data_IF_157578458292
#
_entry.id   IF_157578458292
#
_cell.length_a   1.000
_cell.length_b   1.000
_cell.length_c   1.000
_cell.angle_alpha   90.00
_cell.angle_beta   90.00
_cell.angle_gamma   90.00
#
_symmetry.space_group_name_H-M   'P 1'
#
loop_
_entity.id
_entity.type
_entity.pdbx_description
1 polymer ?
#
# COMPACT_ATOMS: atom_id res chain seq x y z
N UNK A 1 31.77 -21.14 -14.26
CA UNK A 1 32.19 -21.82 -13.31
C UNK A 1 31.60 -20.92 -12.30
N UNK A 2 30.49 -21.02 -11.23
CA UNK A 2 29.83 -20.03 -10.73
C UNK A 2 28.49 -20.78 -9.60
N UNK A 3 29.34 -21.32 -8.84
CA UNK A 3 28.69 -22.76 -7.78
C UNK A 3 29.15 -22.15 -6.05
N UNK A 4 29.93 -21.34 -6.23
CA UNK A 4 30.34 -20.53 -4.91
C UNK A 4 29.55 -19.95 -4.19
N UNK A 5 28.38 -19.27 -4.74
CA UNK A 5 27.44 -18.11 -4.04
C UNK A 5 26.65 -18.99 -2.63
N UNK A 6 25.38 -19.88 -3.13
CA UNK A 6 25.26 -20.09 -2.13
C UNK A 6 25.09 -20.78 -1.18
N UNK A 7 26.10 -22.04 -0.75
CA UNK A 7 26.01 -22.32 -0.03
C UNK A 7 27.45 -21.58 0.94
N UNK A 8 27.75 -20.91 0.32
CA UNK A 8 28.92 -20.20 1.20
C UNK A 8 27.62 -19.15 2.33
N UNK A 9 26.30 -18.49 1.69
CA UNK A 9 25.79 -17.77 2.10
C UNK A 9 24.45 -18.77 3.12
N UNK A 10 24.54 -20.23 3.05
CA UNK A 10 24.23 -21.03 3.76
C UNK A 10 24.77 -20.99 5.30
N UNK A 11 26.08 -21.20 5.27
CA UNK A 11 26.89 -21.26 6.12
C UNK A 11 27.19 -19.95 6.72
N UNK A 12 26.98 -19.19 6.18
CA UNK A 12 27.14 -17.76 7.19
C UNK A 12 25.71 -17.72 8.12
N UNK A 13 24.82 -18.16 7.29
CA UNK A 13 23.67 -17.64 7.86
C UNK A 13 23.66 -18.59 9.28
N UNK A 14 23.72 -19.96 9.06
CA UNK A 14 24.40 -20.49 10.31
C UNK A 14 25.13 -20.75 11.54
N UNK A 15 26.29 -19.54 10.76
CA UNK A 15 27.47 -18.98 11.67
C UNK A 15 26.98 -18.04 12.18
N UNK A 16 25.88 -17.13 12.04
CA UNK A 16 25.24 -15.80 12.50
C UNK A 16 23.86 -16.27 13.58
N UNK A 17 23.25 -17.00 13.11
CA UNK A 17 22.32 -17.61 13.82
C UNK A 17 23.12 -18.39 15.36
N UNK A 18 24.13 -19.15 15.34
CA UNK A 18 25.22 -19.38 16.39
C UNK A 18 25.39 -18.90 17.20
N UNK A 19 25.94 -17.41 16.76
CA UNK A 19 26.18 -16.66 17.26
C UNK A 19 25.20 -15.85 18.38
N UNK A 20 24.22 -15.65 17.56
CA UNK A 20 22.65 -15.28 18.34
C UNK A 20 22.50 -16.10 19.02
N UNK A 21 22.23 -17.42 18.88
CA UNK A 21 22.48 -18.61 20.33
C UNK A 21 22.94 -18.45 21.53
N UNK A 22 24.32 -18.02 20.98
CA UNK A 22 25.04 -17.96 22.25
C UNK A 22 25.52 -17.34 22.64
N UNK A 23 24.60 -15.71 22.27
CA UNK A 23 24.59 -14.42 22.79
C UNK A 23 23.24 -14.82 23.90
N UNK A 24 21.99 -15.12 23.24
CA UNK A 24 20.97 -15.60 23.67
C UNK A 24 20.73 -16.53 25.67
N UNK A 25 21.67 -17.47 25.08
CA UNK A 25 21.90 -18.24 25.83
C UNK A 25 22.91 -18.13 27.18
N UNK A 26 24.16 -16.85 27.03
CA UNK A 26 24.94 -16.29 28.00
C UNK A 26 24.36 -14.90 28.69
N UNK A 27 22.50 -15.04 28.38
CA UNK A 27 21.99 -13.95 29.30
C UNK A 27 20.50 -14.94 30.01
N UNK A 28 21.10 -16.06 29.66
CA UNK A 28 19.32 -16.63 30.49
C UNK A 28 19.95 -17.10 31.88
N UNK A 29 18.93 -16.85 33.10
CA UNK A 29 18.56 -16.95 33.98
C UNK A 29 18.28 -17.97 34.73
N UNK A 30 18.13 -18.27 35.86
CA UNK A 30 17.35 -19.20 36.27
C UNK A 30 16.14 -19.08 36.57
N UNK A 31 15.09 -20.04 35.91
CA UNK A 31 14.08 -19.88 35.75
C UNK A 31 13.02 -19.84 34.64
N UNK A 32 14.33 -18.99 34.11
CA UNK A 32 13.26 -18.66 32.55
C UNK A 32 14.31 -19.96 31.69
N UNK A 33 13.31 -19.78 30.21
CA UNK A 33 12.96 -20.89 29.48
C UNK A 33 13.19 -20.04 28.17
N UNK A 34 14.26 -20.77 27.14
CA UNK A 34 14.32 -20.19 25.86
C UNK A 34 14.06 -21.47 24.96
N UNK A 35 12.97 -21.44 24.13
CA UNK A 35 12.81 -22.24 22.76
C UNK A 35 13.29 -21.74 21.97
N UNK A 36 14.00 -22.91 20.92
CA UNK A 36 14.11 -22.86 19.40
C UNK A 36 13.29 -24.02 18.72
N UNK A 37 12.56 -23.90 17.92
CA UNK A 37 11.76 -24.65 17.44
C UNK A 37 11.58 -23.96 15.81
N UNK A 38 11.29 -25.49 14.79
CA UNK A 38 10.94 -24.93 13.47
C UNK A 38 9.59 -24.66 13.37
N UNK A 39 9.65 -23.60 12.13
CA UNK A 39 7.89 -22.99 12.17
C UNK A 39 7.31 -24.11 11.98
N UNK A 40 6.27 -24.63 12.21
CA UNK A 40 4.94 -25.20 12.80
C UNK A 40 4.10 -25.30 11.10
N UNK A 41 4.29 -23.86 10.49
CA UNK A 41 3.46 -23.54 9.15
C UNK A 41 4.17 -24.32 7.89
N UNK A 42 5.21 -24.99 8.44
CA UNK A 42 5.82 -26.19 7.11
C UNK A 42 5.38 -27.19 7.04
N UNK A 43 4.74 -27.58 5.78
CA UNK A 43 3.92 -28.74 5.61
C UNK A 43 5.02 -29.91 5.61
N UNK A 44 4.66 -30.78 5.96
CA UNK A 44 5.59 -32.48 5.93
C UNK A 44 6.84 -32.33 6.73
N UNK A 45 7.06 -33.71 7.70
CA UNK A 45 8.30 -33.70 8.35
C UNK A 45 7.85 -33.50 9.74
N UNK A 46 9.19 -33.89 10.56
CA UNK A 46 9.48 -33.75 11.91
C UNK A 46 9.88 -32.63 12.65
N UNK A 47 9.27 -31.55 13.48
CA UNK A 47 9.29 -30.29 14.19
C UNK A 47 10.17 -30.81 15.17
N UNK A 48 11.11 -29.92 15.28
CA UNK A 48 12.36 -29.98 15.61
C UNK A 48 12.26 -28.93 16.67
N UNK A 49 12.26 -29.18 18.14
CA UNK A 49 11.97 -28.10 19.60
C UNK A 49 13.10 -28.58 19.95
N UNK A 50 13.64 -27.34 20.18
CA UNK A 50 15.24 -27.73 21.67
C UNK A 50 14.64 -26.41 22.90
N UNK A 51 14.36 -27.11 23.83
CA UNK A 51 14.56 -26.23 25.20
C UNK A 51 15.52 -26.11 26.06
N UNK A 52 15.95 -24.76 26.24
CA UNK A 52 17.02 -24.38 26.94
C UNK A 52 16.18 -23.90 28.62
N UNK A 53 17.38 -24.61 29.18
CA UNK A 53 17.07 -24.31 30.76
C UNK A 53 18.63 -23.70 31.55
N UNK A 54 18.58 -23.32 32.61
CA UNK A 54 19.53 -23.16 33.56
C UNK A 54 18.93 -24.19 34.65
N UNK A 55 20.33 -24.99 35.07
CA UNK A 55 20.01 -26.50 35.81
C UNK A 55 20.15 -26.06 37.25
N UNK A 56 19.77 -26.64 38.62
CA UNK A 56 20.17 -25.75 39.84
C UNK A 56 21.60 -25.95 39.94
N UNK A 57 22.78 -26.50 39.76
CA UNK A 57 23.82 -26.57 39.14
C UNK A 57 24.41 -25.15 38.74
N UNK A 58 23.46 -24.95 37.91
CA UNK A 58 23.97 -23.09 37.25
C UNK A 58 24.61 -23.61 35.81
N UNK A 59 24.24 -24.89 35.48
CA UNK A 59 24.79 -25.33 33.97
C UNK A 59 23.47 -25.29 32.79
N UNK A 60 23.65 -24.73 32.02
CA UNK A 60 23.28 -24.59 30.90
C UNK A 60 22.53 -26.11 30.45
N UNK A 61 21.38 -26.25 30.17
CA UNK A 61 20.51 -28.08 29.71
C UNK A 61 20.34 -27.58 28.18
N UNK A 62 20.46 -28.03 27.37
CA UNK A 62 19.23 -28.39 26.51
C UNK A 62 18.55 -29.79 26.67
N UNK A 63 17.31 -29.68 26.12
CA UNK A 63 16.30 -30.82 25.99
C UNK A 63 15.73 -30.95 24.67
N UNK A 64 15.17 -32.25 24.58
CA UNK A 64 14.54 -32.13 23.31
C UNK A 64 13.69 -33.55 23.40
N UNK A 65 12.46 -33.99 23.86
CA UNK A 65 11.70 -34.73 23.58
C UNK A 65 11.34 -35.97 22.13
N UNK A 66 11.09 -37.72 22.60
CA UNK A 66 10.83 -38.24 21.79
C UNK A 66 9.98 -37.88 20.83
N UNK A 67 9.07 -37.22 21.28
CA UNK A 67 7.81 -36.51 19.97
C UNK A 67 8.20 -35.61 19.29
N UNK A 68 9.69 -35.06 19.05
CA UNK A 68 10.20 -33.87 18.37
C UNK A 68 10.85 -34.74 17.07
N UNK A 69 10.78 -35.91 17.22
CA UNK A 69 11.57 -36.90 16.22
C UNK A 69 10.74 -37.50 15.52
N UNK A 70 11.20 -38.07 14.30
CA UNK A 70 10.14 -38.56 13.11
C UNK A 70 9.41 -39.69 13.68
N UNK A 71 8.36 -39.65 13.66
CA UNK A 71 7.68 -40.85 14.21
C UNK A 71 7.37 -42.28 13.44
N UNK A 72 7.82 -42.08 12.32
CA UNK A 72 8.08 -43.61 11.34
C UNK A 72 9.62 -44.13 11.96
N UNK A 73 9.26 -45.39 12.45
CA UNK A 73 11.09 -46.49 13.49
C UNK A 73 11.77 -46.09 12.64
N UNK A 74 12.31 -46.25 11.89
CA UNK A 74 13.62 -46.15 11.03
C UNK A 74 13.91 -44.86 11.49
N UNK A 75 13.34 -44.09 10.67
CA UNK A 75 14.06 -42.61 10.90
C UNK A 75 13.90 -42.31 12.08
N UNK A 76 13.46 -42.90 13.12
CA UNK A 76 13.32 -42.22 14.50
C UNK A 76 14.65 -43.13 15.02
N UNK A 77 15.53 -44.41 15.00
CA UNK A 77 16.52 -44.57 14.85
C UNK A 77 17.27 -44.01 14.52
N UNK A 78 17.94 -43.67 13.09
CA UNK A 78 18.34 -42.78 12.80
C UNK A 78 18.82 -41.41 13.65
N UNK A 79 17.51 -40.86 13.89
CA UNK A 79 17.45 -39.79 14.62
C UNK A 79 18.65 -40.27 15.87
N UNK A 80 17.69 -40.63 16.79
CA UNK A 80 18.35 -41.47 17.65
C UNK A 80 20.37 -41.42 17.89
N UNK A 81 20.58 -42.14 16.89
CA UNK A 81 22.28 -42.29 16.33
C UNK A 81 22.67 -40.76 16.16
N UNK A 82 22.40 -40.34 15.22
CA UNK A 82 23.00 -38.79 15.11
C UNK A 82 22.49 -38.22 16.52
N UNK A 83 21.65 -38.01 17.19
CA UNK A 83 22.03 -36.95 18.87
C UNK A 83 22.59 -38.27 19.41
N UNK A 84 22.74 -39.05 19.47
CA UNK A 84 24.34 -39.70 20.20
C UNK A 84 25.42 -39.72 19.50
N UNK A 85 25.69 -39.36 18.54
CA UNK A 85 26.98 -39.01 17.94
C UNK A 85 27.05 -37.88 18.09
N UNK A 86 26.47 -36.75 18.58
CA UNK A 86 26.78 -35.66 18.68
C UNK A 86 26.54 -34.80 20.40
N UNK A 87 26.28 -36.05 21.36
CA UNK A 87 27.01 -35.75 22.47
C UNK A 87 25.90 -36.04 23.15
N UNK A 88 24.45 -36.25 22.65
CA UNK A 88 22.74 -36.28 23.51
C UNK A 88 23.09 -37.37 24.31
N UNK A 89 22.18 -36.99 25.55
CA UNK A 89 22.41 -38.65 26.54
C UNK A 89 20.87 -38.49 26.88
N UNK A 90 20.23 -39.54 26.12
CA UNK A 90 18.78 -40.21 26.67
C UNK A 90 18.69 -40.96 27.73
N UNK A 91 17.45 -40.12 28.34
CA UNK A 91 16.91 -40.50 29.67
C UNK A 91 16.13 -41.16 29.40
N UNK A 92 15.96 -42.08 30.92
CA UNK A 92 14.84 -43.39 30.63
C UNK A 92 13.13 -42.72 30.34
N UNK A 93 12.73 -41.31 30.54
CA UNK A 93 12.30 -40.86 30.23
C UNK A 93 11.46 -40.23 28.65
N UNK A 94 12.38 -40.94 27.88
CA UNK A 94 12.07 -40.33 26.45
C UNK A 94 12.98 -39.06 26.33
N UNK A 95 13.48 -37.96 26.91
CA UNK A 95 13.81 -36.76 26.59
C UNK A 95 15.59 -37.03 26.64
N UNK A 96 16.03 -36.23 25.76
CA UNK A 96 17.53 -35.97 25.35
C UNK A 96 17.87 -34.68 25.67
N UNK A 97 19.46 -34.76 26.64
CA UNK A 97 19.68 -33.97 27.07
C UNK A 97 21.13 -33.10 26.76
N UNK A 98 21.48 -32.62 26.45
CA UNK A 98 23.28 -31.91 26.24
C UNK A 98 23.59 -30.88 27.63
N UNK A 99 24.26 -30.96 28.29
CA UNK A 99 24.31 -29.75 28.95
C UNK A 99 26.24 -29.72 29.51
N UNK A 100 26.27 -28.21 29.89
CA UNK A 100 27.22 -27.67 29.53
C UNK A 100 27.76 -26.66 30.56
N UNK A 101 28.63 -26.28 31.16
CA UNK A 101 29.06 -25.03 32.03
C UNK A 101 28.86 -23.88 31.66
N UNK A 102 27.93 -22.60 32.04
CA UNK A 102 27.99 -21.38 31.38
C UNK A 102 29.19 -20.43 30.47
N UNK A 103 30.61 -21.48 30.86
CA UNK A 103 31.82 -20.73 30.10
C UNK A 103 31.76 -21.38 28.48
N UNK A 104 30.91 -22.37 28.63
CA UNK A 104 31.15 -23.24 27.48
C UNK A 104 29.71 -22.93 26.57
N UNK A 105 28.89 -21.50 26.51
CA UNK A 105 27.75 -21.52 25.79
C UNK A 105 27.80 -21.53 24.29
N UNK A 106 29.21 -21.11 23.93
CA UNK A 106 29.49 -21.74 22.02
C UNK A 106 29.12 -23.06 21.82
N UNK A 107 29.65 -24.08 22.90
CA UNK A 107 29.95 -25.45 22.39
C UNK A 107 28.04 -25.68 22.52
N UNK A 108 27.53 -24.96 22.91
CA UNK A 108 26.17 -25.47 22.94
C UNK A 108 25.43 -25.17 22.01
N UNK A 109 25.57 -23.79 21.62
CA UNK A 109 25.00 -23.15 20.44
C UNK A 109 25.60 -23.77 19.10
N UNK A 110 26.86 -24.40 19.27
CA UNK A 110 27.13 -25.21 17.93
C UNK A 110 26.36 -26.28 18.06
N UNK A 111 26.51 -27.37 19.09
CA UNK A 111 25.52 -28.63 19.32
C UNK A 111 24.56 -28.27 18.65
N UNK A 112 23.55 -27.08 19.13
CA UNK A 112 22.01 -27.16 18.47
C UNK A 112 22.18 -26.80 17.08
N UNK A 113 22.97 -26.34 16.29
CA UNK A 113 22.78 -25.67 15.28
C UNK A 113 23.20 -26.94 14.68
N UNK A 114 24.54 -28.26 14.92
CA UNK A 114 24.62 -29.28 14.20
C UNK A 114 23.43 -30.40 14.28
N UNK A 115 22.65 -30.44 15.94
CA UNK A 115 21.10 -30.96 15.69
C UNK A 115 20.07 -30.33 14.83
N UNK A 116 20.11 -29.07 14.71
CA UNK A 116 18.82 -28.60 13.34
C UNK A 116 19.57 -28.76 12.34
N UNK A 117 20.55 -29.20 11.49
CA UNK A 117 20.96 -28.92 9.95
C UNK A 117 21.07 -30.84 10.02
N UNK A 118 21.28 -31.37 11.23
CA UNK A 118 22.15 -33.36 10.67
C UNK A 118 20.84 -33.95 11.10
N UNK A 119 19.64 -33.60 12.43
CA UNK A 119 18.51 -34.47 13.15
C UNK A 119 17.37 -34.21 12.10
N UNK A 120 17.05 -32.80 11.85
CA UNK A 120 15.68 -32.44 11.56
C UNK A 120 16.38 -31.73 10.28
N UNK A 121 17.39 -32.19 9.25
CA UNK A 121 17.43 -31.90 8.29
C UNK A 121 17.08 -29.76 7.84
N UNK A 122 17.12 -29.41 8.79
CA UNK A 122 17.30 -27.70 8.64
C UNK A 122 17.51 -27.05 7.40
N UNK A 123 17.47 -26.60 6.22
CA UNK A 123 18.08 -26.42 5.56
C UNK A 123 18.37 -24.79 5.26
N UNK A 124 17.79 -23.66 6.26
CA UNK A 124 17.84 -22.66 6.49
C UNK A 124 17.99 -22.48 8.06
N UNK A 125 18.08 -21.56 8.61
CA UNK A 125 17.79 -20.78 10.02
C UNK A 125 16.69 -19.87 10.15
N UNK A 126 16.25 -19.34 9.03
CA UNK A 126 15.25 -18.53 8.93
C UNK A 126 13.75 -19.11 8.82
N UNK A 127 14.00 -20.46 8.74
CA UNK A 127 12.60 -21.32 9.11
C UNK A 127 12.47 -22.06 11.05
N UNK A 128 13.17 -21.13 11.61
CA UNK A 128 13.21 -21.21 13.01
C UNK A 128 12.79 -20.19 13.47
N UNK A 129 11.28 -20.22 14.14
CA UNK A 129 10.74 -19.50 15.47
C UNK A 129 11.79 -18.12 15.81
N UNK A 130 12.63 -18.86 16.52
CA UNK A 130 13.72 -17.93 16.55
C UNK A 130 15.30 -17.52 16.01
N UNK A 131 15.17 -17.87 15.13
CA UNK A 131 15.85 -16.93 13.76
C UNK A 131 15.80 -15.88 14.49
N UNK A 132 17.00 -14.93 14.51
CA UNK A 132 16.95 -13.51 14.46
C UNK A 132 16.35 -13.39 12.98
N UNK A 133 15.44 -13.05 12.72
CA UNK A 133 14.88 -12.22 11.60
C UNK A 133 15.57 -12.05 10.76
N UNK A 134 16.33 -12.29 9.66
CA UNK A 134 18.09 -12.13 9.78
C UNK A 134 18.04 -10.79 9.78
N UNK A 135 18.42 -10.09 10.21
CA UNK A 135 19.15 -8.07 9.85
C UNK A 135 18.70 -8.11 8.92
N UNK A 136 17.59 -7.75 7.93
CA UNK A 136 18.54 -7.91 5.84
C UNK A 136 19.93 -6.99 6.22
N UNK A 137 21.19 -8.01 5.85
CA UNK A 137 22.22 -7.44 5.36
C UNK A 137 21.78 -6.33 4.91
N UNK A 138 22.34 -4.80 4.83
CA UNK A 138 22.19 -3.59 4.10
C UNK A 138 22.81 -4.22 2.87
N UNK A 139 21.21 -4.50 1.98
CA UNK A 139 21.53 -4.68 0.52
C UNK A 139 22.20 -3.70 -0.26
N UNK A 140 23.07 -3.35 -0.67
CA UNK A 140 23.69 -2.80 -1.49
C UNK A 140 23.17 -2.28 -2.58
N UNK A 141 22.28 -2.09 -2.68
CA UNK A 141 20.78 -1.43 -4.21
C UNK A 141 21.63 0.00 -4.51
N UNK A 142 21.95 0.00 -5.90
CA UNK A 142 21.68 1.07 -6.63
C UNK A 142 20.79 1.92 -6.84
N UNK A 143 20.67 3.24 -6.26
CA UNK A 143 19.61 4.27 -6.08
C UNK A 143 19.98 5.23 -7.41
N UNK A 144 19.10 6.02 -7.95
CA UNK A 144 18.89 7.03 -8.89
C UNK A 144 18.94 8.01 -8.43
N UNK A 145 20.02 9.58 -8.68
CA UNK A 145 19.58 11.00 -8.01
C UNK A 145 19.22 11.34 -9.74
N UNK A 146 17.35 11.54 -9.59
CA UNK A 146 16.68 12.36 -10.44
C UNK A 146 17.44 13.97 -10.65
N UNK A 147 17.74 14.30 -12.31
CA UNK A 147 18.13 15.36 -12.40
C UNK A 147 17.13 16.66 -12.92
N UNK A 148 16.13 15.90 -12.93
CA UNK A 148 14.51 17.12 -13.53
C UNK A 148 13.07 16.32 -13.24
N UNK A 149 12.28 16.72 -13.68
CA UNK A 149 10.66 15.81 -13.51
C UNK A 149 10.90 15.16 -14.54
N UNK A 150 11.18 14.92 -15.53
CA UNK A 150 10.98 14.07 -16.57
C UNK A 150 11.47 13.47 -16.47
N UNK A 151 13.14 13.23 -15.93
CA UNK A 151 13.72 11.72 -15.80
C UNK A 151 12.99 11.36 -14.28
N UNK A 152 12.41 11.93 -13.59
CA UNK A 152 11.95 11.28 -12.70
C UNK A 152 10.27 10.47 -12.60
N UNK A 153 9.94 11.15 -13.58
CA UNK A 153 8.95 11.01 -14.57
C UNK A 153 9.04 9.35 -14.85
N UNK A 154 10.23 9.49 -16.14
CA UNK A 154 11.13 7.99 -16.53
C UNK A 154 11.00 7.38 -15.50
N UNK A 155 12.01 7.39 -14.89
CA UNK A 155 12.22 6.21 -13.73
C UNK A 155 11.05 5.91 -13.03
N UNK A 156 9.83 6.24 -12.45
CA UNK A 156 8.49 6.33 -11.90
C UNK A 156 7.85 5.37 -12.84
N UNK A 157 8.08 5.71 -14.10
CA UNK A 157 7.20 4.70 -15.49
C UNK A 157 7.77 3.72 -15.40
N UNK A 158 9.11 3.58 -15.63
CA UNK A 158 9.77 2.21 -15.76
C UNK A 158 10.01 1.21 -14.27
N UNK A 159 9.66 2.34 -13.58
CA UNK A 159 9.94 1.12 -11.80
C UNK A 159 8.29 0.28 -11.88
N UNK A 160 7.17 1.23 -12.18
CA UNK A 160 5.75 0.50 -12.80
C UNK A 160 5.53 -0.63 -13.48
N UNK A 161 6.00 -0.09 -14.81
CA UNK A 161 6.53 -0.88 -15.96
C UNK A 161 6.82 -2.36 -15.46
N UNK A 162 8.05 -2.42 -14.56
CA UNK A 162 8.65 -3.81 -14.30
C UNK A 162 7.69 -4.05 -13.61
N UNK A 163 7.24 -3.53 -12.48
CA UNK A 163 6.32 -4.07 -11.25
C UNK A 163 5.06 -4.67 -11.79
N UNK A 164 4.37 -3.88 -12.66
CA UNK A 164 3.03 -4.66 -13.24
C UNK A 164 3.42 -5.60 -14.41
N UNK A 165 4.43 -5.59 -15.10
CA UNK A 165 4.45 -6.37 -16.21
C UNK A 165 4.06 -5.66 -17.23
N UNK A 166 3.06 -4.27 -17.10
CA UNK A 166 1.96 -3.58 -18.16
C UNK A 166 2.81 -2.35 -18.49
N UNK A 167 2.26 -2.15 -19.43
CA UNK A 167 3.17 -0.98 -20.34
C UNK A 167 1.73 0.46 -19.31
N UNK A 168 2.13 1.42 -18.70
CA UNK A 168 1.79 2.37 -18.40
C UNK A 168 1.49 3.96 -18.79
N UNK A 169 0.48 3.84 -19.16
CA UNK A 169 0.11 4.70 -19.98
C UNK A 169 0.03 6.69 -18.78
N UNK A 170 0.63 7.65 -18.72
CA UNK A 170 0.07 8.85 -18.48
C UNK A 170 -0.91 9.73 -19.45
N UNK A 171 -1.66 10.32 -18.52
CA UNK A 171 -1.98 11.81 -19.17
C UNK A 171 -1.38 12.62 -19.84
N UNK A 172 -2.38 13.86 -19.98
CA UNK A 172 -1.64 14.92 -20.82
C UNK A 172 -0.61 15.96 -19.57
N UNK A 173 -1.16 15.80 -18.10
CA UNK A 173 -0.64 16.68 -17.05
C UNK A 173 0.75 15.68 -16.38
N UNK A 174 0.78 15.32 -16.75
CA UNK A 174 1.60 13.29 -17.01
C UNK A 174 1.26 12.48 -15.45
N UNK A 175 0.10 12.46 -15.21
CA UNK A 175 -0.47 11.87 -13.59
C UNK A 175 -0.29 10.12 -14.21
N UNK A 176 -0.11 9.57 -13.31
CA UNK A 176 -0.54 8.05 -13.50
C UNK A 176 -2.06 7.58 -12.83
N UNK A 177 -3.05 7.29 -13.24
CA UNK A 177 -4.25 6.69 -12.56
C UNK A 177 -3.95 5.57 -11.73
N UNK A 178 -4.19 5.37 -11.01
CA UNK A 178 -3.70 4.18 -9.86
C UNK A 178 -4.86 3.17 -10.33
N UNK A 179 -5.25 1.66 -9.75
CA UNK A 179 -6.22 0.90 -9.96
C UNK A 179 -7.04 0.68 -8.65
N UNK A 180 -7.56 2.18 -8.35
CA UNK A 180 -8.18 2.12 -6.90
C UNK A 180 -9.87 1.99 -7.17
N UNK A 181 -10.31 1.34 -6.69
CA UNK A 181 -12.09 1.92 -6.48
C UNK A 181 -12.41 1.30 -5.14
N UNK A 182 -13.57 2.06 -4.54
CA UNK A 182 -14.17 3.02 -5.44
C UNK A 182 -13.84 4.56 -5.82
N UNK A 183 -12.64 4.87 -4.62
CA UNK A 183 -11.62 6.19 -4.58
C UNK A 183 -10.77 6.12 -5.78
N UNK A 184 -10.99 6.88 -6.92
CA UNK A 184 -10.37 7.41 -7.46
C UNK A 184 -9.49 8.15 -7.24
N UNK A 185 -7.75 7.69 -7.43
CA UNK A 185 -6.10 8.37 -7.37
C UNK A 185 -5.33 8.23 -8.33
N UNK A 186 -4.74 8.85 -7.94
CA UNK A 186 -3.39 9.36 -8.96
C UNK A 186 -2.47 9.17 -8.37
N UNK A 187 -1.01 9.43 -9.05
CA UNK A 187 0.25 9.17 -9.23
C UNK A 187 1.02 10.70 -9.97
N UNK A 188 1.85 12.04 -9.24
CA UNK A 188 2.26 11.88 -10.38
C UNK A 188 3.68 12.86 -9.54
N UNK A 189 4.87 12.95 -10.38
CA UNK A 189 5.69 13.33 -10.05
C UNK A 189 5.66 15.23 -10.08
N UNK A 190 6.03 15.46 -9.29
CA UNK A 190 5.88 17.25 -9.00
C UNK A 190 7.39 17.87 -9.96
N UNK A 191 6.37 19.42 -10.32
CA UNK A 191 7.54 19.81 -10.80
C UNK A 191 8.34 20.49 -10.54
N UNK A 192 8.00 20.93 -9.19
CA UNK A 192 8.72 21.98 -8.43
C UNK A 192 9.64 21.54 -7.52
N UNK A 193 9.91 20.07 -7.32
CA UNK A 193 10.99 19.35 -6.44
C UNK A 193 10.96 18.14 -6.84
N UNK A 194 11.93 17.40 -6.42
CA UNK A 194 12.00 15.64 -6.88
C UNK A 194 11.04 14.82 -5.76
N UNK A 195 9.73 15.09 -6.41
CA UNK A 195 8.63 14.28 -5.00
C UNK A 195 7.99 13.77 -6.00
N UNK A 196 7.51 12.53 -5.39
CA UNK A 196 6.30 11.85 -6.09
C UNK A 196 5.26 12.12 -5.42
N UNK A 197 3.65 12.72 -5.53
CA UNK A 197 2.53 12.86 -4.44
C UNK A 197 1.53 12.18 -5.16
N UNK A 198 0.86 11.19 -4.61
CA UNK A 198 -0.42 10.36 -4.95
C UNK A 198 -1.23 11.19 -3.86
N UNK A 199 -2.51 11.21 -4.76
CA UNK A 199 -3.92 12.28 -4.71
C UNK A 199 -4.84 11.21 -4.73
N UNK A 200 -5.91 11.95 -3.84
CA UNK A 200 -7.01 11.08 -3.85
C UNK A 200 -8.38 11.71 -3.64
N UNK A 201 -9.35 12.64 -3.97
CA UNK A 201 -10.33 13.04 -3.76
C UNK A 201 -11.34 11.85 -2.90
N UNK A 202 -11.49 12.19 -2.07
CA UNK A 202 -12.33 11.33 -0.78
C UNK A 202 -13.34 11.47 -0.88
N UNK A 203 -13.88 13.31 -0.94
CA UNK A 203 -15.28 13.99 -0.55
C UNK A 203 -15.08 14.81 -1.40
N UNK A 204 -16.52 15.29 -1.74
CA UNK A 204 -16.60 16.86 -2.45
C UNK A 204 -17.90 17.17 -2.27
N UNK A 205 -18.17 18.66 -2.47
CA UNK A 205 -19.23 18.81 -2.14
C UNK A 205 -19.75 19.48 -0.75
N UNK A 206 -18.64 19.62 0.19
CA UNK A 206 -18.95 18.98 1.68
C UNK A 206 -19.42 20.65 2.23
N UNK A 207 -20.90 20.40 2.66
CA UNK A 207 -21.56 21.36 3.00
C UNK A 207 -21.24 21.90 4.77
N UNK A 208 -21.23 21.26 5.11
CA UNK A 208 -20.48 21.06 6.91
C UNK A 208 -18.90 21.22 6.63
N UNK A 209 -18.51 22.08 6.09
CA UNK A 209 -16.97 22.55 6.19
C UNK A 209 -16.21 22.89 7.75
N UNK A 210 -17.46 23.16 8.23
CA UNK A 210 -16.30 23.45 10.08
C UNK A 210 -16.62 21.49 10.78
N UNK A 211 -17.44 21.09 10.50
CA UNK A 211 -17.55 19.72 10.94
C UNK A 211 -16.46 18.70 9.93
N UNK A 212 -16.47 19.07 8.58
CA UNK A 212 -15.16 18.35 7.91
C UNK A 212 -14.38 18.38 8.46
N UNK A 213 -13.63 19.76 8.81
CA UNK A 213 -12.07 20.61 9.21
C UNK A 213 -11.89 19.62 10.48
N UNK A 214 -12.92 19.45 11.45
CA UNK A 214 -12.98 18.42 12.90
C UNK A 214 -12.82 17.57 12.28
N UNK A 215 -13.45 16.40 11.83
CA UNK A 215 -12.77 14.87 11.24
C UNK A 215 -11.52 14.83 10.81
N UNK A 216 -11.27 15.75 9.85
CA UNK A 216 -9.74 16.05 8.83
C UNK A 216 -8.65 16.12 10.41
N UNK A 217 -8.84 17.27 11.08
CA UNK A 217 -8.01 17.31 12.28
C UNK A 217 -7.66 16.08 13.28
N UNK A 218 -8.77 14.98 13.40
CA UNK A 218 -8.93 14.24 14.23
C UNK A 218 -8.31 12.69 13.45
N UNK A 219 -8.06 13.11 12.43
CA UNK A 219 -6.56 12.11 11.32
C UNK A 219 -5.50 11.51 12.66
N UNK A 220 -5.29 10.24 12.67
CA UNK A 220 -3.95 9.89 13.02
C UNK A 220 -2.90 10.61 12.75
N UNK A 221 -2.00 11.81 12.96
CA UNK A 221 -1.08 12.26 12.52
C UNK A 221 0.40 11.65 12.77
N UNK A 222 0.31 10.26 13.71
CA UNK A 222 1.00 9.48 13.89
C UNK A 222 1.02 7.69 13.21
N UNK A 223 1.83 7.70 12.70
CA UNK A 223 1.62 5.89 12.29
C UNK A 223 1.58 5.87 10.50
N UNK A 224 0.71 7.08 9.88
CA UNK A 224 0.80 6.95 8.71
C UNK A 224 1.59 8.31 8.15
N UNK A 225 2.13 8.44 6.87
CA UNK A 225 2.85 9.44 5.78
C UNK A 225 1.47 10.21 4.83
N UNK A 226 0.32 9.45 5.11
CA UNK A 226 -0.84 10.24 4.34
C UNK A 226 -1.36 11.29 5.44
N UNK A 227 -1.50 12.25 4.41
CA UNK A 227 -2.02 13.53 5.24
C UNK A 227 -3.84 13.60 4.37
N UNK A 228 -5.03 13.91 5.00
CA UNK A 228 -5.95 13.88 4.76
C UNK A 228 -6.12 15.45 4.77
N UNK A 229 -6.51 16.61 3.76
CA UNK A 229 -6.68 17.92 4.12
C UNK A 229 -8.23 18.09 3.12
N UNK A 230 -8.94 19.58 3.72
CA UNK A 230 -10.02 20.10 3.76
C UNK A 230 -9.87 21.49 2.60
N UNK A 231 -9.97 20.78 1.76
CA UNK A 231 -9.32 22.56 0.55
C UNK A 231 -10.92 22.70 -0.20
N UNK A 232 -11.10 23.94 0.18
CA UNK A 232 -12.15 24.35 -0.15
C UNK A 232 -13.30 23.44 0.03
N UNK A 233 -14.55 22.98 -0.16
CA UNK A 233 -15.75 22.15 -0.57
C UNK A 233 -15.06 20.50 -0.79
N UNK A 234 -13.54 20.41 -0.09
CA UNK A 234 -13.17 19.15 -0.77
C UNK A 234 -12.28 18.67 -0.05
N UNK A 235 -12.41 17.24 0.64
CA UNK A 235 -11.80 16.24 1.41
C UNK A 235 -10.65 15.77 0.29
N UNK A 236 -9.54 15.67 0.33
CA UNK A 236 -7.92 15.01 -0.43
C UNK A 236 -7.19 14.43 0.51
N UNK A 237 -7.24 13.06 0.12
CA UNK A 237 -5.69 12.40 0.91
C UNK A 237 -4.44 12.66 -0.09
N UNK A 238 -3.58 12.83 0.31
CA UNK A 238 -2.19 12.87 -0.17
C UNK A 238 -0.96 12.21 0.55
N UNK A 239 -0.51 11.63 -0.36
CA UNK A 239 0.86 10.91 0.38
C UNK A 239 2.16 11.86 -0.33
N UNK A 240 3.20 12.32 0.17
CA UNK A 240 4.31 12.83 -0.69
C UNK A 240 5.52 11.86 -0.41
N UNK A 241 6.40 11.73 -1.38
CA UNK A 241 7.65 10.58 -1.44
C UNK A 241 8.34 11.22 -1.65
N UNK A 242 9.15 12.15 -1.04
CA UNK A 242 10.92 12.56 -1.13
C UNK A 242 11.74 11.40 -2.04
N UNK A 243 11.98 12.16 -3.27
CA UNK A 243 12.89 11.68 -4.28
C UNK A 243 14.04 12.29 -4.28
N UNK A 244 15.10 12.98 -3.48
CA UNK A 244 16.01 13.29 -3.94
C UNK A 244 16.91 12.39 -3.96
N UNK A 245 16.91 10.54 -4.02
CA UNK A 245 17.28 10.20 -4.23
C UNK A 245 16.25 8.68 -4.47
N UNK A 246 16.15 8.58 -5.78
CA UNK A 246 14.84 7.20 -6.40
C UNK A 246 15.48 5.98 -6.34
N UNK A 247 14.38 5.19 -5.30
CA UNK A 247 14.96 3.59 -5.40
C UNK A 247 13.64 3.24 -5.64
N UNK A 248 13.03 2.02 -6.41
CA UNK A 248 12.23 1.49 -6.49
C UNK A 248 11.92 0.96 -5.61
N UNK A 249 11.84 0.31 -4.57
CA UNK A 249 11.43 -0.10 -3.04
C UNK A 249 10.85 0.97 -2.30
N UNK A 250 11.38 2.58 -2.22
CA UNK A 250 10.34 3.52 -1.93
C UNK A 250 9.27 3.77 -2.53
N UNK A 251 9.42 3.45 -3.85
CA UNK A 251 8.28 3.64 -4.49
C UNK A 251 6.94 2.16 -4.09
N UNK A 252 7.40 0.67 -3.87
CA UNK A 252 6.34 -0.09 -3.85
C UNK A 252 5.93 0.42 -2.28
N UNK A 253 6.71 0.60 -1.60
CA UNK A 253 6.36 1.11 -0.14
C UNK A 253 5.38 2.01 0.16
N UNK A 254 5.77 2.90 -0.45
CA UNK A 254 4.71 4.06 -0.81
C UNK A 254 3.20 3.81 -1.07
N UNK A 255 3.30 3.00 -2.38
CA UNK A 255 2.38 2.39 -2.92
C UNK A 255 1.47 1.29 -2.42
N UNK A 256 2.10 0.47 -1.47
CA UNK A 256 1.73 -0.09 -0.41
C UNK A 256 0.82 0.33 1.02
N UNK A 257 1.64 1.60 1.15
CA UNK A 257 0.59 2.13 2.11
C UNK A 257 -0.16 2.92 1.73
N UNK A 258 -0.43 3.74 0.40
CA UNK A 258 -1.16 4.32 0.11
C UNK A 258 -2.75 3.43 -0.51
N UNK A 259 -2.53 2.35 -1.09
CA UNK A 259 -3.45 1.24 -1.00
C UNK A 259 -3.94 0.78 0.14
N UNK A 260 -3.47 0.62 1.29
CA UNK A 260 -3.58 0.04 2.62
C UNK A 260 -4.83 1.68 3.14
N UNK A 261 -4.21 2.94 3.09
CA UNK A 261 -4.52 4.11 3.45
C UNK A 261 -6.40 4.21 2.62
N UNK A 262 -6.81 3.66 1.88
CA UNK A 262 -8.00 3.97 0.70
C UNK A 262 -8.45 2.97 1.14
N UNK A 263 -8.13 1.45 1.30
CA UNK A 263 -8.98 0.67 1.64
C UNK A 263 -9.14 0.65 3.05
N UNK A 264 -8.59 0.67 4.24
CA UNK A 264 -8.70 0.48 5.55
C UNK A 264 -9.10 1.78 6.02
N UNK A 265 -9.11 2.91 5.75
CA UNK A 265 -8.48 4.38 5.91
C UNK A 265 -10.03 5.50 5.57
N UNK A 266 -9.72 5.60 4.70
CA UNK A 266 -10.37 6.36 3.47
C UNK A 266 -12.14 6.21 3.98
N UNK A 267 -12.69 5.05 3.86
CA UNK A 267 -14.17 4.67 3.69
C UNK A 267 -15.02 5.15 4.82
N UNK A 268 -13.75 4.80 6.57
CA UNK A 268 -14.44 6.12 7.28
C UNK A 268 -14.31 7.30 7.18
N UNK A 269 -13.39 7.59 6.74
CA UNK A 269 -13.20 9.40 6.74
C UNK A 269 -14.19 10.11 5.54
N UNK A 270 -14.60 9.56 4.36
CA UNK A 270 -15.49 9.78 3.91
C UNK A 270 -16.74 9.38 4.25
N UNK A 271 -17.20 8.23 4.95
CA UNK A 271 -18.27 8.02 5.81
C UNK A 271 -18.79 8.95 6.70
N UNK A 272 -17.56 9.69 7.90
CA UNK A 272 -17.77 10.78 8.53
C UNK A 272 -18.25 12.08 7.84
N UNK A 273 -17.19 12.44 7.14
CA UNK A 273 -17.78 13.35 6.26
C UNK A 273 -19.10 13.78 5.86
N UNK A 274 -19.38 12.19 5.13
CA UNK A 274 -20.68 12.32 4.80
C UNK A 274 -21.85 12.20 5.43
N UNK A 275 -22.06 11.99 6.71
CA UNK A 275 -22.72 12.06 8.08
C UNK A 275 -23.19 13.26 8.27
N UNK A 276 -23.26 14.41 7.69
CA UNK A 276 -24.29 15.39 8.36
C UNK A 276 -24.95 16.20 7.07
N UNK A 277 -25.80 15.23 6.59
CA UNK A 277 -27.34 15.86 6.06
C UNK A 277 -28.32 15.94 6.93
N UNK A 278 -28.76 16.50 7.59
CA UNK A 278 -29.72 15.97 8.23
C UNK A 278 -30.81 15.49 7.31
N UNK A 279 -31.90 14.94 8.11
CA UNK A 279 -32.69 13.53 7.21
C UNK A 279 -34.11 14.50 6.36
N UNK A 280 -33.25 15.76 6.19
CA UNK A 280 -34.33 16.26 4.96
C UNK A 280 -33.27 16.28 3.28
N UNK A 281 -32.11 15.88 3.25
CA UNK A 281 -31.63 16.21 2.25
C UNK A 281 -31.78 14.14 1.52
N UNK A 282 -32.59 13.39 1.46
CA UNK A 282 -33.03 12.35 0.59
C UNK A 282 -32.88 13.03 -0.51
N UNK A 283 -31.90 13.05 -1.44
CA UNK A 283 -32.20 12.96 -3.49
C UNK A 283 -33.33 13.87 -3.64
N UNK A 284 -33.83 15.09 -3.84
CA UNK A 284 -34.49 15.84 -4.28
C UNK A 284 -34.07 16.56 -4.96
N UNK A 285 -33.58 15.71 -6.37
CA UNK A 285 -33.61 16.07 -7.75
C UNK A 285 -33.33 17.82 -8.01
N UNK A 286 -32.52 18.80 -7.60
CA UNK A 286 -32.15 19.77 -8.10
C UNK A 286 -30.78 19.88 -7.81
N UNK A 287 -30.17 20.51 -9.31
CA UNK A 287 -29.26 20.85 -9.88
C UNK A 287 -28.66 22.27 -9.48
N UNK A 288 -27.23 22.47 -9.46
CA UNK A 288 -26.75 23.74 -8.93
C UNK A 288 -27.50 24.77 -9.56
N UNK A 289 -27.89 26.03 -9.23
CA UNK A 289 -28.20 26.75 -9.90
C UNK A 289 -27.89 27.72 -11.01
N UNK A 290 -26.44 28.03 -10.52
CA UNK A 290 -26.08 27.67 -12.38
C UNK A 290 -25.81 26.86 -13.78
N UNK A 291 -25.68 25.33 -12.88
CA UNK A 291 -26.23 24.01 -13.97
C UNK A 291 -27.28 24.32 -14.46
N UNK A 292 -28.15 24.26 -13.31
CA UNK A 292 -29.33 24.52 -13.97
C UNK A 292 -29.88 25.73 -14.59
N UNK A 293 -29.48 26.76 -14.83
CA UNK A 293 -29.20 28.27 -15.58
C UNK A 293 -29.10 27.61 -16.74
N UNK A 294 -27.85 26.92 -17.02
CA UNK A 294 -27.34 26.66 -18.37
C UNK A 294 -28.06 25.69 -19.27
N UNK A 295 -28.81 24.95 -18.31
CA UNK A 295 -29.67 23.70 -19.18
C UNK A 295 -31.38 24.58 -19.76
N UNK A 296 -31.58 25.47 -19.10
CA UNK A 296 -33.26 26.44 -19.24
C UNK A 296 -32.12 27.02 -20.46
N UNK A 297 -31.40 27.57 -20.87
CA UNK A 297 -30.25 28.51 -21.31
C UNK A 297 -30.11 28.17 -22.61
N UNK A 298 -29.25 27.04 -22.69
CA UNK A 298 -28.97 25.99 -24.21
C UNK A 298 -29.57 24.66 -23.61
N UNK A 299 -30.69 24.18 -23.65
CA UNK A 299 -31.64 22.77 -23.37
C UNK A 299 -30.55 21.29 -24.57
N UNK A 300 -29.84 22.29 -25.75
CA UNK A 300 -29.30 21.78 -26.54
C UNK A 300 -27.95 22.15 -26.89
N UNK A 301 -27.13 22.47 -25.99
CA UNK A 301 -25.83 22.77 -25.48
C UNK A 301 -25.10 23.35 -27.12
N UNK A 302 -25.60 24.76 -28.02
CA UNK A 302 -25.20 25.24 -28.92
C UNK A 302 -25.90 26.25 -29.17
N UNK A 303 -26.18 26.58 -28.24
CA UNK A 303 -26.65 28.60 -27.85
C UNK A 303 -25.77 29.24 -27.16
N UNK A 304 -24.84 28.98 -26.34
CA UNK A 304 -23.88 29.71 -25.24
C UNK A 304 -22.53 29.39 -25.81
N UNK A 305 -22.02 30.68 -25.98
CA UNK A 305 -20.31 30.67 -26.03
C UNK A 305 -20.22 30.33 -24.84
N UNK A 306 -18.63 29.57 -25.30
CA UNK A 306 -17.95 29.61 -24.04
C UNK A 306 -17.79 30.44 -23.04
N UNK A 307 -17.70 32.00 -23.42
CA UNK A 307 -17.63 33.12 -22.69
C UNK A 307 -18.69 33.04 -21.81
N UNK A 308 -20.19 32.86 -22.06
CA UNK A 308 -21.04 33.05 -21.59
C UNK A 308 -21.36 31.78 -20.57
N UNK A 309 -20.87 30.83 -21.03
CA UNK A 309 -21.26 30.04 -20.30
C UNK A 309 -19.86 30.10 -19.01
N UNK A 310 -18.94 30.51 -18.92
CA UNK A 310 -17.72 31.20 -17.99
C UNK A 310 -18.52 32.14 -17.20
N UNK A 311 -19.01 32.95 -17.61
CA UNK A 311 -19.69 34.11 -16.97
C UNK A 311 -21.17 33.57 -16.03
N UNK A 312 -21.87 32.52 -16.75
CA UNK A 312 -23.12 31.87 -16.14
C UNK A 312 -22.47 30.82 -14.84
N UNK A 313 -21.09 30.59 -15.22
CA UNK A 313 -20.51 29.67 -14.11
C UNK A 313 -19.72 30.99 -13.22
N UNK A 314 -19.76 32.00 -13.31
CA UNK A 314 -18.98 33.04 -12.65
C UNK A 314 -17.40 32.89 -12.81
N UNK A 315 -17.06 32.89 -13.64
CA UNK A 315 -15.72 32.06 -14.13
C UNK A 315 -14.48 31.64 -12.80
N UNK A 316 -16.01 30.70 -12.07
CA UNK A 316 -14.88 29.48 -11.02
C UNK A 316 -14.06 28.50 -11.56
N UNK A 317 -13.34 28.20 -12.04
CA UNK A 317 -12.48 27.02 -12.05
C UNK A 317 -13.00 25.69 -11.58
N UNK A 318 -13.20 25.91 -10.13
CA UNK A 318 -14.04 24.84 -9.79
C UNK A 318 -15.59 24.33 -9.41
N UNK A 319 -15.91 25.37 -10.17
CA UNK A 319 -17.65 25.16 -10.20
C UNK A 319 -17.94 24.85 -11.39
N UNK A 320 -17.03 24.96 -12.45
CA UNK A 320 -17.12 24.34 -14.13
C UNK A 320 -16.70 23.04 -13.89
N UNK A 321 -15.73 22.89 -13.11
CA UNK A 321 -14.92 21.57 -13.14
C UNK A 321 -16.35 20.41 -12.21
N UNK A 322 -16.89 21.46 -11.55
CA UNK A 322 -18.05 19.89 -11.05
C UNK A 322 -18.88 19.98 -11.66
N UNK A 323 -19.52 21.05 -12.34
CA UNK A 323 -20.40 20.93 -13.30
C UNK A 323 -19.99 20.00 -14.76
N UNK A 324 -18.82 20.13 -15.08
CA UNK A 324 -18.70 18.87 -16.19
C UNK A 324 -18.69 17.54 -15.30
N UNK A 325 -18.43 17.08 -14.25
CA UNK A 325 -18.70 15.65 -13.44
C UNK A 325 -19.84 15.62 -13.58
N UNK A 326 -20.38 16.26 -12.78
CA UNK A 326 -22.10 16.29 -12.77
C UNK A 326 -23.09 16.06 -14.13
N UNK A 327 -22.22 16.89 -15.22
CA UNK A 327 -22.91 16.44 -16.76
C UNK A 327 -22.57 15.00 -17.27
N UNK A 328 -21.55 14.73 -17.07
CA UNK A 328 -20.80 13.60 -17.25
C UNK A 328 -21.46 11.89 -16.72
N UNK A 329 -21.86 12.45 -15.29
CA UNK A 329 -22.95 11.48 -14.82
C UNK A 329 -24.15 11.14 -15.29
N UNK A 330 -24.80 12.13 -15.79
CA UNK A 330 -25.90 12.87 -15.95
C UNK A 330 -26.17 11.72 -17.64
N UNK A 331 -25.14 12.35 -18.23
CA UNK A 331 -25.21 11.52 -19.25
C UNK A 331 -24.80 9.87 -19.68
N UNK A 332 -24.08 9.31 -18.91
CA UNK A 332 -23.87 8.00 -18.59
C UNK A 332 -25.25 7.20 -18.04
N UNK A 333 -26.05 8.17 -17.08
CA UNK A 333 -27.33 7.49 -16.33
C UNK A 333 -28.17 7.79 -17.73
N UNK A 334 -28.18 8.55 -18.43
CA UNK A 334 -29.31 8.51 -19.57
C UNK A 334 -29.11 7.57 -20.99
N UNK A 335 -27.61 7.54 -20.86
CA UNK A 335 -27.72 6.29 -22.03
C UNK A 335 -27.82 5.25 -21.55
N UNK A 336 -27.70 4.54 -20.39
CA UNK A 336 -28.12 3.03 -19.90
C UNK A 336 -29.20 3.29 -19.80
N UNK A 337 -30.27 4.83 -19.17
CA UNK A 337 -31.86 3.98 -19.58
C UNK A 337 -31.78 3.78 -20.65
N UNK A 338 -31.37 4.44 -22.15
CA UNK A 338 -31.38 4.33 -23.40
C UNK A 338 -31.97 3.05 -23.71
N UNK A 339 -30.46 2.18 -23.57
CA UNK A 339 -30.16 0.53 -23.31
C UNK A 339 -31.00 -0.15 -22.83
N UNK A 340 -31.27 0.39 -21.87
CA UNK A 340 -32.24 -0.24 -21.22
C UNK A 340 -33.91 -0.38 -21.54
N UNK A 341 -34.17 0.61 -22.23
CA UNK A 341 -35.03 0.93 -23.21
C UNK A 341 -35.27 0.26 -23.96
N UNK A 342 -34.20 0.14 -24.74
CA UNK A 342 -33.84 -0.52 -26.01
C UNK A 342 -33.89 -2.03 -26.09
N UNK A 343 -33.75 -2.50 -24.97
CA UNK A 343 -33.49 -4.22 -24.91
C UNK A 343 -35.05 -4.39 -24.29
N UNK A 344 -35.61 -3.68 -23.90
CA UNK A 344 -37.18 -3.43 -23.29
C UNK A 344 -38.12 -3.55 -24.50
N UNK A 345 -37.85 -3.16 -25.93
CA UNK A 345 -38.30 -2.90 -26.92
C UNK A 345 -39.36 -1.09 -26.63
N UNK A 346 -39.09 -0.61 -25.85
CA UNK A 346 -40.05 0.75 -26.00
C UNK A 346 -38.91 1.79 -26.80
N UNK A 347 -39.10 1.47 -28.23
CA UNK A 347 -38.29 2.35 -29.34
C UNK A 347 -38.28 3.91 -28.63
N UNK A 348 -39.53 4.63 -27.91
CA UNK A 348 -39.88 5.92 -27.62
C UNK A 348 -38.93 6.24 -26.55
N UNK A 349 -39.11 5.62 -25.85
CA UNK A 349 -38.34 6.00 -24.44
C UNK A 349 -36.81 5.96 -24.63
N UNK A 350 -36.30 5.09 -25.57
CA UNK A 350 -35.03 4.68 -25.63
C UNK A 350 -34.62 5.76 -27.14
N UNK A 351 -35.58 6.35 -27.59
CA UNK A 351 -35.11 7.99 -28.18
C UNK A 351 -35.13 9.17 -27.25
N UNK A 352 -36.08 9.02 -26.72
CA UNK A 352 -36.36 10.33 -25.29
C UNK A 352 -34.81 10.40 -24.38
N UNK A 353 -34.45 9.14 -24.06
CA UNK A 353 -33.42 8.86 -23.39
C UNK A 353 -32.16 9.10 -23.86
N UNK A 354 -31.83 8.89 -25.21
CA UNK A 354 -30.96 9.53 -26.02
C UNK A 354 -30.88 10.57 -26.13
N UNK A 355 -32.27 11.34 -26.31
CA UNK A 355 -32.13 12.97 -26.88
C UNK A 355 -31.55 13.57 -25.64
N UNK A 356 -31.94 13.39 -24.67
CA UNK A 356 -31.32 14.05 -23.07
C UNK A 356 -29.86 13.22 -22.66
N UNK A 357 -29.62 11.83 -22.98
CA UNK A 357 -27.84 12.00 -22.96
C UNK A 357 -26.98 12.93 -24.27
N UNK A 358 -27.43 13.45 -25.17
CA UNK A 358 -27.21 14.09 -26.24
C UNK A 358 -26.80 15.57 -25.43
N UNK A 359 -27.81 15.90 -24.97
CA UNK A 359 -28.27 17.22 -24.39
C UNK A 359 -27.27 17.34 -23.16
N UNK A 360 -26.44 16.47 -22.23
CA UNK A 360 -26.04 16.78 -21.46
C UNK A 360 -24.75 16.36 -21.79
N UNK A 361 -24.39 15.68 -22.56
CA UNK A 361 -22.52 15.55 -23.44
C UNK A 361 -22.61 16.90 -24.27
N UNK A 362 -23.72 17.70 -24.58
CA UNK A 362 -23.33 19.39 -25.22
C UNK A 362 -23.17 20.02 -24.39
N UNK A 363 -23.59 19.51 -22.91
CA UNK A 363 -23.05 20.73 -21.54
C UNK A 363 -22.00 20.49 -21.57
N UNK A 364 -21.37 19.34 -21.23
CA UNK A 364 -20.20 19.01 -20.93
C UNK A 364 -19.52 19.24 -21.81
N UNK A 365 -19.54 19.75 -23.37
CA UNK A 365 -18.45 20.11 -23.90
C UNK A 365 -18.33 21.58 -23.84
N UNK A 366 -19.43 22.09 -23.78
CA UNK A 366 -19.52 24.16 -23.36
C UNK A 366 -18.81 24.23 -22.25
N UNK A 367 -18.94 23.30 -20.84
CA UNK A 367 -18.53 24.05 -20.04
C UNK A 367 -16.85 23.43 -20.28
N UNK A 368 -16.38 22.95 -20.59
CA UNK A 368 -15.14 22.36 -21.61
C UNK A 368 -14.11 23.70 -21.82
N UNK A 369 -14.77 24.11 -23.09
CA UNK A 369 -14.77 24.99 -23.59
C UNK A 369 -14.36 26.72 -22.91
N UNK A 370 -15.91 26.76 -22.25
CA UNK A 370 -15.90 27.42 -20.63
C UNK A 370 -14.61 27.30 -19.71
N UNK A 371 -14.12 26.71 -19.69
CA UNK A 371 -12.91 25.86 -18.78
C UNK A 371 -11.76 26.95 -19.34
N UNK A 372 -11.30 26.37 -20.38
CA UNK A 372 -10.61 26.92 -21.22
C UNK A 372 -10.17 27.93 -21.38
N UNK A 373 -11.47 29.11 -21.53
CA UNK A 373 -11.68 30.92 -21.54
C UNK A 373 -11.30 31.31 -19.86
N UNK A 374 -11.21 30.44 -18.59
CA UNK A 374 -10.69 31.14 -17.80
C UNK A 374 -9.82 30.56 -17.37
N UNK A 375 -9.10 29.72 -17.55
CA UNK A 375 -7.61 29.28 -17.59
C UNK A 375 -6.99 30.20 -18.57
N UNK A 376 -7.13 30.44 -19.44
CA UNK A 376 -5.99 30.98 -20.80
C UNK A 376 -6.25 32.63 -19.98
N UNK A 377 -7.05 33.30 -19.67
CA UNK A 377 -7.35 34.50 -19.36
C UNK A 377 -6.73 34.70 -18.11
N UNK A 378 -6.04 34.13 -17.37
CA UNK A 378 -5.85 34.40 -16.23
C UNK A 378 -4.29 34.26 -16.48
N UNK A 379 -3.36 33.76 -17.46
CA UNK A 379 -2.24 34.04 -17.97
C UNK A 379 -1.82 35.13 -18.76
N UNK A 380 -2.86 36.25 -19.07
CA UNK A 380 -2.78 37.29 -20.02
C UNK A 380 -3.02 38.52 -18.53
N UNK A 381 -3.52 38.03 -17.27
CA UNK A 381 -3.54 38.84 -16.47
C UNK A 381 -1.96 39.15 -15.25
N UNK A 382 -1.49 37.40 -15.10
CA UNK A 382 -0.06 37.50 -14.50
C UNK A 382 0.93 38.61 -15.14
N UNK A 383 0.80 38.42 -16.50
CA UNK A 383 1.73 38.55 -17.70
C UNK A 383 1.65 40.48 -17.59
N UNK A 384 1.11 41.15 -17.12
CA UNK A 384 1.05 42.77 -16.60
C UNK A 384 1.28 43.13 -15.44
N UNK A 385 1.47 42.11 -15.00
CA UNK A 385 2.22 42.49 -13.21
C UNK A 385 3.37 42.56 -12.83
N UNK A 386 4.50 42.04 -13.70
CA UNK A 386 5.90 42.25 -13.53
C UNK A 386 6.11 43.95 -13.88
N UNK A 387 6.61 44.19 -12.39
CA UNK A 387 7.47 45.96 -12.42
C UNK A 387 8.43 45.38 -13.48
N UNK A 388 8.52 46.60 -14.44
CA UNK A 388 9.90 47.00 -15.05
C UNK A 388 10.91 47.96 -14.07
N UNK A 389 11.52 47.19 -13.93
CA UNK A 389 12.82 47.14 -12.64
C UNK A 389 12.78 47.27 -11.47
#
# INVERSE_FOLDING_TARGET
MTDFTVDSNIDDAWRTFALHVGDRLSHLEPGQTLTIQQDPMIPEGPHGTLRFTITGSRRLRCTIDDTDLHPTAEYFAEHLALLASLGWRRLRNGTHIFEVGRRRVDQLAHVTVQTLRQVWEVVHPAFLDHSPAARPEPQIEVAVQPFDADHLRALLVGSLEDLTGCRIQTDADGDIALPTKPVSSWLSPRSDAPRLEFFARLAGDITDRRRAADIVAAQPTMGSAVRVHLLEDEVFATLTVECAVFHPHNLSSALAEWFSFLADCAPSVIAKVGEDAPMTARNGGRLPDALQTLLELDPDGRSLSAREVAKICRYNQADILSFINTSEEQHLTWRRSAVDAAAASDSVEADACRHEADAWKATTHNLRAALRVVVLSDDDTADRNSPAK
#
